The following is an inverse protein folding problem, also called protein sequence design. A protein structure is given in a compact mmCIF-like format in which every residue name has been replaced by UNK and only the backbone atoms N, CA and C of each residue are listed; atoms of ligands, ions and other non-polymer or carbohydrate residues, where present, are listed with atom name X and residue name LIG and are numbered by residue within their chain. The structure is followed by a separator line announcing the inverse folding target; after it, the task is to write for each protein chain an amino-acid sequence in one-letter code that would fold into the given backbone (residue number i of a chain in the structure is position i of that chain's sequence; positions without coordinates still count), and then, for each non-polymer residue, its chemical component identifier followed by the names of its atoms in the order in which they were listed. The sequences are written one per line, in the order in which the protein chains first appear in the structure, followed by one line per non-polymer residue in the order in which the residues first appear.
data_IF_225591231181
#
_entry.id   IF_225591231181
#
_cell.length_a   1.000
_cell.length_b   1.000
_cell.length_c   1.000
_cell.angle_alpha   90.00
_cell.angle_beta   90.00
_cell.angle_gamma   90.00
#
_symmetry.space_group_name_H-M   'P 1'
#
loop_
_entity.id
_entity.type
_entity.pdbx_description
1 polymer ?
#
# COMPACT_ATOMS: atom_id res chain seq x y z
N UNK A 1 3.28 -29.70 -23.94
CA UNK A 1 3.42 -28.20 -23.91
C UNK A 1 3.20 -27.37 -22.69
N UNK A 2 3.62 -28.49 -21.69
CA UNK A 2 3.39 -27.71 -20.10
C UNK A 2 4.93 -27.49 -19.61
N UNK A 3 5.44 -25.96 -19.54
CA UNK A 3 6.77 -25.53 -19.39
C UNK A 3 7.03 -24.12 -19.57
N UNK A 4 6.03 -23.27 -20.16
CA UNK A 4 7.21 -22.65 -21.29
C UNK A 4 6.18 -21.10 -20.20
N UNK A 5 4.96 -21.14 -19.64
CA UNK A 5 4.18 -20.12 -19.20
C UNK A 5 4.76 -19.32 -18.01
N UNK A 6 5.62 -19.77 -17.19
CA UNK A 6 6.08 -19.24 -16.21
C UNK A 6 7.06 -18.14 -16.30
N UNK A 7 7.69 -17.91 -17.48
CA UNK A 7 8.71 -16.83 -17.44
C UNK A 7 8.60 -15.60 -17.94
N UNK A 8 7.81 -15.37 -18.89
CA UNK A 8 6.39 -14.32 -19.70
C UNK A 8 6.38 -13.24 -18.89
N UNK A 9 5.72 -13.51 -17.75
CA UNK A 9 5.05 -12.24 -16.87
C UNK A 9 5.96 -11.57 -15.57
N UNK A 10 7.53 -12.09 -15.58
CA UNK A 10 8.29 -11.23 -14.70
C UNK A 10 8.82 -10.23 -15.86
N UNK A 11 9.04 -10.20 -17.45
CA UNK A 11 9.54 -9.42 -17.75
C UNK A 11 8.99 -7.84 -18.16
N UNK A 12 7.95 -8.45 -17.79
CA UNK A 12 7.10 -6.17 -18.18
C UNK A 12 7.24 -5.52 -16.82
N UNK A 13 7.64 -6.03 -15.64
CA UNK A 13 7.71 -5.18 -14.56
C UNK A 13 9.60 -5.12 -14.76
N UNK A 14 10.57 -5.63 -15.59
CA UNK A 14 11.69 -5.46 -15.97
C UNK A 14 12.29 -4.61 -16.15
N UNK A 15 11.56 -4.02 -17.91
CA UNK A 15 11.44 -3.24 -18.54
C UNK A 15 11.70 -1.38 -18.58
N UNK A 16 12.06 -1.16 -17.17
CA UNK A 16 12.08 0.63 -16.86
C UNK A 16 13.23 0.06 -15.88
N UNK A 17 14.34 -0.80 -16.36
CA UNK A 17 15.68 -0.24 -15.18
C UNK A 17 17.08 -1.04 -16.43
N UNK A 18 16.81 -1.25 -17.92
CA UNK A 18 18.14 -1.01 -18.00
C UNK A 18 17.84 0.16 -19.73
N UNK A 19 18.81 1.66 -19.75
CA UNK A 19 19.06 2.33 -20.72
C UNK A 19 20.32 2.41 -20.24
N UNK A 20 20.94 2.37 -20.29
CA UNK A 20 22.58 2.88 -20.68
C UNK A 20 22.82 2.99 -22.18
N UNK A 21 22.97 3.91 -22.78
CA UNK A 21 24.01 4.36 -23.99
C UNK A 21 23.34 3.52 -25.30
N UNK A 22 22.56 3.88 -26.29
CA UNK A 22 23.38 4.61 -27.57
C UNK A 22 22.22 5.88 -28.43
N UNK A 23 22.82 6.49 -28.57
CA UNK A 23 22.65 7.19 -29.72
C UNK A 23 21.63 7.82 -30.56
N UNK A 24 20.76 8.41 -30.46
CA UNK A 24 20.80 9.97 -31.50
C UNK A 24 19.35 9.23 -32.35
N UNK A 25 18.33 10.18 -32.85
CA UNK A 25 17.46 10.88 -33.46
C UNK A 25 16.47 9.86 -33.36
N UNK A 26 15.30 9.90 -33.15
CA UNK A 26 14.10 9.87 -34.02
C UNK A 26 12.64 10.05 -32.85
N UNK A 27 11.68 10.71 -33.17
CA UNK A 27 10.71 11.17 -33.04
C UNK A 27 9.95 9.98 -33.26
N UNK A 28 8.96 9.51 -32.22
CA UNK A 28 7.78 8.93 -32.45
C UNK A 28 6.85 8.95 -31.28
N UNK A 29 5.70 9.34 -31.87
CA UNK A 29 4.60 9.43 -30.54
C UNK A 29 4.10 8.11 -30.40
N UNK A 30 3.84 8.07 -29.04
CA UNK A 30 3.43 6.09 -28.29
C UNK A 30 1.40 6.92 -28.57
N UNK A 31 0.65 6.02 -29.09
CA UNK A 31 -0.98 6.10 -29.18
C UNK A 31 -1.64 5.91 -27.67
N UNK A 32 -2.14 6.45 -26.82
CA UNK A 32 -3.20 6.49 -26.07
C UNK A 32 -4.58 6.40 -26.37
N UNK A 33 -4.83 4.84 -26.36
CA UNK A 33 -6.57 4.63 -26.48
C UNK A 33 -6.96 4.47 -25.08
N UNK A 34 -7.64 5.82 -25.40
CA UNK A 34 -9.06 5.55 -24.73
C UNK A 34 -10.23 5.24 -24.93
N UNK A 35 -10.55 4.37 -24.01
CA UNK A 35 -11.78 3.62 -24.31
C UNK A 35 -12.85 4.23 -23.08
N UNK A 36 -13.31 5.30 -22.80
CA UNK A 36 -14.08 5.60 -21.27
C UNK A 36 -15.47 5.38 -22.29
N UNK A 37 -16.40 3.74 -21.37
CA UNK A 37 -17.51 4.02 -20.97
C UNK A 37 -17.90 3.56 -19.77
N UNK A 38 -19.07 4.15 -19.04
CA UNK A 38 -19.10 4.33 -17.68
C UNK A 38 -19.85 5.10 -17.31
N UNK A 39 -21.32 5.62 -17.93
CA UNK A 39 -22.28 6.46 -17.32
C UNK A 39 -23.09 6.28 -15.87
N UNK A 40 -22.67 7.01 -14.83
CA UNK A 40 -23.49 6.92 -13.89
C UNK A 40 -24.50 7.73 -13.95
N UNK A 41 -25.76 6.89 -14.55
CA UNK A 41 -27.03 7.52 -13.73
C UNK A 41 -27.63 7.40 -12.58
N UNK A 42 -27.37 8.45 -11.85
CA UNK A 42 -27.71 8.93 -10.68
C UNK A 42 -29.67 8.91 -11.10
N UNK A 43 -30.33 8.39 -10.12
CA UNK A 43 -31.73 9.08 -10.36
C UNK A 43 -31.43 9.55 -9.13
N UNK A 44 -32.52 10.87 -9.75
CA UNK A 44 -32.93 11.50 -8.85
C UNK A 44 -34.15 11.58 -8.06
N UNK A 45 -34.54 10.75 -7.02
CA UNK A 45 -35.74 11.26 -6.42
C UNK A 45 -35.14 11.60 -4.61
N UNK A 46 -35.81 12.61 -4.46
CA UNK A 46 -35.92 12.73 -2.96
C UNK A 46 -34.42 13.37 -2.30
N UNK A 47 -34.15 14.68 -2.42
CA UNK A 47 -34.15 15.79 -1.39
C UNK A 47 -34.01 16.72 -1.57
N UNK A 48 -34.89 17.84 -1.61
CA UNK A 48 -35.96 18.95 -1.49
C UNK A 48 -34.94 19.76 -0.59
N UNK A 49 -35.01 21.14 -0.32
CA UNK A 49 -34.57 22.16 0.03
C UNK A 49 -33.49 22.35 1.09
N UNK A 50 -32.31 23.10 0.46
CA UNK A 50 -32.24 24.80 1.29
C UNK A 50 -30.94 25.45 -0.22
N UNK A 51 -31.80 26.52 -0.97
CA UNK A 51 -30.70 27.39 -1.59
C UNK A 51 -30.38 28.47 -0.11
N UNK A 52 -29.22 28.91 -0.70
CA UNK A 52 -28.45 29.79 -0.11
C UNK A 52 -28.86 31.53 0.43
N UNK A 53 -28.72 32.32 1.28
CA UNK A 53 -28.89 33.52 0.93
C UNK A 53 -27.43 33.92 1.12
N UNK A 54 -27.65 35.04 0.14
CA UNK A 54 -26.71 35.79 -0.48
C UNK A 54 -26.87 37.21 0.96
N UNK A 55 -25.91 37.99 1.52
CA UNK A 55 -25.87 39.22 1.83
C UNK A 55 -24.29 39.51 1.17
N UNK A 56 -24.58 40.61 0.91
CA UNK A 56 -23.35 41.49 0.54
C UNK A 56 -22.64 42.66 1.03
N UNK A 57 -21.46 43.32 0.66
CA UNK A 57 -20.76 44.48 1.31
C UNK A 57 -20.21 44.28 2.84
N UNK A 58 -18.74 44.81 2.18
CA UNK A 58 -18.43 45.89 1.78
C UNK A 58 -16.82 46.10 1.91
N UNK A 59 -16.00 46.69 1.48
CA UNK A 59 -14.97 47.31 1.17
C UNK A 59 -13.70 47.64 2.51
N UNK A 60 -12.76 48.08 2.42
CA UNK A 60 -11.95 48.52 3.18
C UNK A 60 -10.15 48.46 2.68
N UNK A 61 -9.82 49.41 1.82
CA UNK A 61 -8.59 49.55 1.79
C UNK A 61 -7.73 50.18 3.04
N UNK A 62 -6.63 49.53 3.82
CA UNK A 62 -5.62 50.54 3.85
C UNK A 62 -4.18 49.80 3.86
N UNK A 63 -2.86 50.42 3.76
CA UNK A 63 -1.73 50.82 3.23
C UNK A 63 -0.49 50.62 4.33
N UNK A 64 0.70 50.37 3.62
CA UNK A 64 1.57 49.82 4.04
C UNK A 64 2.30 50.23 5.23
N UNK A 65 3.69 49.46 5.30
CA UNK A 65 4.99 49.83 6.17
C UNK A 65 5.26 49.04 7.45
N UNK A 66 5.93 48.59 8.01
CA UNK A 66 7.87 48.79 7.24
C UNK A 66 8.66 47.78 7.94
N UNK A 67 9.94 47.47 7.67
CA UNK A 67 10.45 46.60 8.11
C UNK A 67 11.48 46.76 9.58
N UNK A 68 11.25 45.59 10.49
CA UNK A 68 12.29 45.54 11.76
C UNK A 68 12.81 44.07 11.86
N UNK A 69 14.28 44.01 11.69
CA UNK A 69 15.13 43.06 12.45
C UNK A 69 16.46 43.65 12.35
N UNK A 70 17.36 43.10 13.34
CA UNK A 70 17.06 42.29 14.36
C UNK A 70 18.12 42.95 15.51
N UNK A 71 18.01 42.39 16.84
CA UNK A 71 18.70 42.59 17.67
C UNK A 71 19.05 41.36 18.51
N UNK A 72 20.00 41.07 19.63
CA UNK A 72 20.36 39.70 20.55
C UNK A 72 20.40 38.62 20.61
N UNK A 73 22.09 38.35 20.22
CA UNK A 73 22.67 37.19 20.73
C UNK A 73 23.22 37.07 22.02
N UNK A 74 23.34 36.07 22.24
CA UNK A 74 24.55 35.72 23.56
C UNK A 74 23.35 35.42 25.03
N UNK A 75 23.08 34.45 25.49
CA UNK A 75 23.43 33.54 26.75
C UNK A 75 23.72 32.12 26.75
N UNK A 76 24.90 31.68 26.84
CA UNK A 76 25.59 30.60 27.53
C UNK A 76 25.17 29.16 27.56
N UNK A 77 25.93 28.59 27.10
CA UNK A 77 26.10 27.18 26.80
C UNK A 77 26.64 26.83 28.91
N UNK A 78 26.11 26.34 29.58
CA UNK A 78 27.04 25.46 30.33
C UNK A 78 26.63 24.05 30.54
N UNK A 79 27.99 23.61 30.27
CA UNK A 79 28.05 22.17 30.21
C UNK A 79 27.84 21.41 31.78
N UNK A 80 27.45 20.08 31.86
CA UNK A 80 27.88 19.28 32.89
C UNK A 80 27.68 18.17 32.16
N UNK A 81 29.00 17.56 32.56
CA UNK A 81 29.79 16.08 32.54
C UNK A 81 28.77 15.33 33.26
N UNK A 82 29.22 13.78 32.29
CA UNK A 82 29.32 12.69 32.99
C UNK A 82 29.30 12.37 34.44
N UNK A 83 28.59 11.09 34.71
CA UNK A 83 28.86 9.86 35.46
C UNK A 83 28.89 8.68 34.94
N UNK A 84 29.51 7.59 34.28
CA UNK A 84 29.80 6.48 34.52
C UNK A 84 29.31 5.57 35.32
N UNK A 85 28.13 5.01 35.13
CA UNK A 85 27.75 3.44 36.09
C UNK A 85 28.22 2.41 35.58
N UNK A 86 29.29 2.06 35.76
CA UNK A 86 29.61 0.32 35.65
C UNK A 86 29.25 -0.06 36.36
N UNK A 87 28.38 -1.20 36.12
CA UNK A 87 27.85 -2.86 37.07
C UNK A 87 28.38 -3.96 35.83
N UNK A 88 29.15 -4.75 35.84
CA UNK A 88 29.45 -6.06 36.54
C UNK A 88 28.82 -7.03 35.72
N UNK A 89 29.34 -7.92 35.20
CA UNK A 89 29.03 -9.49 34.77
C UNK A 89 28.80 -10.19 35.66
N UNK A 90 27.13 -11.06 35.60
CA UNK A 90 27.18 -12.06 36.21
C UNK A 90 27.22 -13.47 35.37
N UNK A 91 28.07 -14.03 35.39
CA UNK A 91 28.15 -15.61 34.98
C UNK A 91 28.37 -16.60 35.57
N UNK A 92 27.49 -17.84 35.54
CA UNK A 92 27.08 -18.49 36.01
C UNK A 92 26.50 -19.65 35.12
N UNK A 93 26.92 -21.26 34.38
CA UNK A 93 27.78 -22.02 34.74
C UNK A 93 26.76 -23.06 33.95
N UNK A 94 27.35 -24.15 33.12
CA UNK A 94 26.35 -25.53 32.53
C UNK A 94 26.04 -26.04 34.01
N UNK A 95 25.50 -26.83 33.58
CA UNK A 95 25.07 -28.47 34.35
C UNK A 95 24.65 -29.07 32.96
N UNK A 96 25.77 -30.44 32.77
CA UNK A 96 26.14 -31.08 31.62
C UNK A 96 25.31 -32.38 32.71
N UNK A 97 24.63 -32.92 32.30
CA UNK A 97 24.63 -34.78 33.25
C UNK A 97 23.44 -35.33 31.84
N UNK A 98 24.65 -36.33 31.69
CA UNK A 98 24.04 -37.71 31.36
C UNK A 98 22.79 -38.37 31.31
N UNK A 99 22.39 -38.95 29.89
CA UNK A 99 22.83 -39.81 29.16
C UNK A 99 22.77 -41.44 29.63
N UNK A 100 21.29 -42.11 29.39
CA UNK A 100 21.50 -43.45 29.11
C UNK A 100 20.51 -44.05 28.20
N UNK A 101 21.53 -44.67 27.38
CA UNK A 101 21.25 -45.67 25.99
C UNK A 101 20.65 -46.70 26.66
N UNK A 102 19.73 -47.78 25.82
CA UNK A 102 19.84 -49.38 26.41
C UNK A 102 18.12 -49.54 25.70
N UNK A 103 18.14 -50.02 24.53
CA UNK A 103 18.07 -51.39 23.69
C UNK A 103 16.57 -51.97 23.65
N UNK A 104 15.71 -52.02 22.31
CA UNK A 104 16.29 -52.86 21.79
C UNK A 104 15.22 -54.20 22.40
N UNK A 105 14.10 -54.63 21.93
CA UNK A 105 13.88 -55.91 22.13
C UNK A 105 12.43 -56.19 21.03
N UNK A 106 12.88 -56.86 19.87
CA UNK A 106 11.83 -57.33 18.46
C UNK A 106 11.30 -58.85 19.06
N UNK A 107 10.00 -58.98 18.39
CA UNK A 107 9.62 -60.30 17.68
C UNK A 107 7.89 -60.65 18.08
N UNK A 108 7.65 -61.05 16.66
CA UNK A 108 6.65 -61.82 16.00
C UNK A 108 5.43 -61.81 16.81
N UNK A 109 4.42 -60.83 15.86
CA UNK A 109 3.22 -61.90 15.34
C UNK A 109 2.52 -62.84 15.96
N UNK A 110 1.31 -62.86 15.95
CA UNK A 110 0.12 -63.30 15.50
C UNK A 110 -1.13 -62.83 15.34
N UNK A 111 -1.84 -62.83 14.62
CA UNK A 111 -3.19 -63.43 13.71
C UNK A 111 -3.92 -64.00 15.06
N UNK A 112 -5.47 -62.83 15.65
CA UNK A 112 -6.57 -63.81 15.47
C UNK A 112 -7.80 -61.95 15.60
N UNK A 113 -8.78 -62.01 14.69
CA UNK A 113 -10.27 -60.94 14.65
C UNK A 113 -10.76 -61.48 15.66
N UNK A 114 -11.31 -60.77 16.90
CA UNK A 114 -12.63 -60.73 16.57
C UNK A 114 -13.40 -59.13 16.26
N UNK A 115 -14.53 -59.17 15.69
CA UNK A 115 -15.57 -58.03 15.47
C UNK A 115 -15.55 -57.05 16.79
N UNK A 116 -15.19 -55.34 16.52
CA UNK A 116 -15.82 -54.35 16.55
C UNK A 116 -16.47 -53.28 16.28
N UNK A 117 -17.03 -53.83 15.29
CA UNK A 117 -18.13 -52.38 15.25
C UNK A 117 -18.29 -51.51 16.10
N UNK A 118 -17.50 -50.27 16.08
CA UNK A 118 -17.80 -49.26 16.39
C UNK A 118 -17.54 -48.27 15.42
N UNK A 119 -19.49 -47.97 15.27
CA UNK A 119 -19.61 -47.10 14.45
C UNK A 119 -19.17 -45.68 14.90
N UNK A 120 -19.75 -44.64 14.08
CA UNK A 120 -19.62 -43.63 14.05
C UNK A 120 -18.25 -42.17 14.43
N UNK A 121 -17.95 -42.46 12.81
CA UNK A 121 -17.44 -41.43 12.00
C UNK A 121 -17.95 -39.95 12.64
N UNK A 122 -17.41 -39.49 13.82
CA UNK A 122 -17.80 -38.32 14.30
C UNK A 122 -16.55 -37.32 13.28
N UNK A 123 -16.91 -37.05 11.99
CA UNK A 123 -16.64 -35.89 11.17
C UNK A 123 -17.68 -34.77 12.10
N UNK A 124 -16.53 -33.93 12.50
CA UNK A 124 -16.90 -32.27 12.55
C UNK A 124 -17.61 -31.97 11.52
N UNK A 125 -18.90 -32.05 11.48
CA UNK A 125 -19.65 -31.15 10.24
C UNK A 125 -19.45 -29.68 10.47
N UNK A 126 -18.50 -29.08 9.96
CA UNK A 126 -18.65 -27.87 9.61
C UNK A 126 -19.75 -27.30 9.39
N UNK A 127 -20.77 -26.44 9.40
CA UNK A 127 -21.77 -26.07 8.12
C UNK A 127 -21.48 -26.04 6.74
N UNK A 128 -21.78 -26.72 5.90
CA UNK A 128 -21.79 -26.63 4.54
C UNK A 128 -22.48 -25.09 4.12
N UNK A 129 -21.80 -24.40 3.71
CA UNK A 129 -22.42 -22.93 3.69
C UNK A 129 -23.53 -23.30 2.29
N UNK A 130 -24.11 -22.93 2.27
CA UNK A 130 -24.80 -22.86 0.90
C UNK A 130 -24.39 -21.76 0.05
N UNK A 131 -24.63 -22.18 -1.28
CA UNK A 131 -24.03 -21.71 -2.34
C UNK A 131 -24.97 -19.73 -2.55
N UNK A 132 -25.76 -19.91 -1.89
CA UNK A 132 -26.68 -18.45 -1.35
C UNK A 132 -26.03 -17.82 -0.83
N UNK A 133 -25.89 -18.42 0.61
CA UNK A 133 -24.96 -18.22 1.59
C UNK A 133 -23.09 -17.26 0.76
N UNK A 134 -22.68 -18.51 -0.07
CA UNK A 134 -21.45 -17.87 -0.34
C UNK A 134 -21.60 -16.75 -0.95
N UNK A 135 -22.64 -16.49 -2.27
CA UNK A 135 -23.08 -15.83 -2.86
C UNK A 135 -22.96 -14.38 -2.53
N UNK A 136 -23.65 -14.44 -1.50
CA UNK A 136 -24.59 -13.11 -0.72
C UNK A 136 -22.66 -12.04 0.00
N UNK A 137 -22.31 -13.25 0.95
CA UNK A 137 -20.89 -13.17 1.52
C UNK A 137 -19.98 -12.30 0.51
N UNK A 138 -19.78 -13.02 -0.28
CA UNK A 138 -18.42 -12.36 -1.35
C UNK A 138 -19.29 -11.37 -2.01
N UNK A 139 -20.37 -10.87 -2.25
CA UNK A 139 -21.14 -9.67 -2.93
C UNK A 139 -20.82 -8.72 -1.88
N UNK A 140 -21.19 -8.61 -0.29
CA UNK A 140 -21.17 -8.05 0.22
C UNK A 140 -19.52 -7.34 0.99
N UNK A 141 -19.09 -8.24 0.99
CA UNK A 141 -17.56 -8.02 0.73
C UNK A 141 -16.86 -7.30 -0.34
N UNK A 142 -17.31 -7.77 -1.61
CA UNK A 142 -17.03 -7.00 -2.97
C UNK A 142 -17.74 -5.17 -2.71
N UNK A 143 -18.78 -5.04 -2.06
CA UNK A 143 -19.48 -4.34 -2.07
C UNK A 143 -18.54 -2.81 -0.81
N UNK A 144 -18.15 -3.61 0.04
CA UNK A 144 -17.62 -3.51 1.58
C UNK A 144 -16.18 -2.62 0.98
N UNK A 145 -15.39 -3.34 0.36
CA UNK A 145 -14.06 -2.91 -0.28
C UNK A 145 -14.22 -1.72 -1.22
N UNK A 146 -15.24 -1.72 -2.13
CA UNK A 146 -15.56 -0.86 -3.18
C UNK A 146 -15.79 0.62 -2.28
N UNK A 147 -16.53 0.57 -1.72
CA UNK A 147 -17.00 1.79 -0.97
C UNK A 147 -15.94 2.10 0.36
N UNK A 148 -14.95 1.32 0.37
CA UNK A 148 -13.87 1.99 1.48
C UNK A 148 -12.61 2.51 0.41
N UNK A 149 -13.01 2.21 -0.62
CA UNK A 149 -11.78 3.13 -1.45
C UNK A 149 -12.58 4.34 -2.38
N UNK A 150 -13.75 4.47 -2.38
CA UNK A 150 -14.20 5.40 -2.82
C UNK A 150 -14.21 6.66 -1.66
N UNK A 151 -14.34 6.54 -0.52
CA UNK A 151 -14.43 6.86 0.62
C UNK A 151 -12.81 7.60 0.93
N UNK A 152 -11.82 6.43 0.71
CA UNK A 152 -10.50 7.28 1.23
C UNK A 152 -10.48 8.03 0.03
N UNK A 153 -10.63 7.76 -0.99
CA UNK A 153 -10.08 8.96 -2.30
C UNK A 153 -10.89 10.11 -1.89
N UNK A 154 -11.89 10.26 -1.69
CA UNK A 154 -13.16 11.66 -1.66
C UNK A 154 -12.70 11.78 -0.36
N UNK A 155 -12.12 11.42 0.77
CA UNK A 155 -12.33 12.04 2.32
C UNK A 155 -10.93 13.10 2.10
N UNK A 156 -10.33 13.47 1.31
CA UNK A 156 -8.98 14.32 1.90
C UNK A 156 -9.25 15.41 0.71
N UNK A 157 -9.18 16.37 0.86
CA UNK A 157 -9.12 17.99 -0.09
C UNK A 157 -8.28 18.54 0.33
N UNK A 158 -7.02 18.90 -0.14
CA UNK A 158 -6.10 19.69 0.21
C UNK A 158 -6.27 20.65 0.14
N UNK A 159 -6.67 21.61 -0.55
CA UNK A 159 -7.01 22.98 -0.18
C UNK A 159 -7.77 23.56 0.97
N UNK A 160 -8.29 22.56 1.55
CA UNK A 160 -8.85 22.69 3.21
C UNK A 160 -7.50 22.68 4.04
N UNK A 161 -6.42 22.37 4.08
CA UNK A 161 -5.17 22.55 4.95
C UNK A 161 -4.13 22.69 4.20
N UNK A 162 -3.84 23.52 3.15
CA UNK A 162 -3.53 24.66 2.73
C UNK A 162 -1.76 23.88 2.48
N UNK A 163 -1.87 22.81 1.90
CA UNK A 163 -0.65 22.08 1.81
C UNK A 163 -0.52 22.63 0.18
N UNK A 164 1.13 22.51 -0.15
CA UNK A 164 2.21 22.56 -0.75
C UNK A 164 2.66 21.89 -1.68
N UNK A 165 2.49 20.45 -1.87
CA UNK A 165 3.29 19.36 -2.04
C UNK A 165 3.93 20.02 -3.23
N UNK A 166 5.20 19.17 -3.81
CA UNK A 166 5.68 20.00 -4.74
C UNK A 166 5.64 19.02 -6.41
N UNK A 167 4.21 18.51 -6.44
CA UNK A 167 3.98 17.40 -7.22
C UNK A 167 4.36 17.93 -8.79
N UNK A 168 4.31 18.91 -9.06
CA UNK A 168 4.84 19.25 -10.46
C UNK A 168 6.80 19.70 -10.43
N UNK A 169 7.48 19.93 -9.01
CA UNK A 169 9.24 19.32 -9.48
C UNK A 169 9.31 18.15 -9.24
N UNK A 170 8.17 16.98 -8.87
CA UNK A 170 8.86 15.95 -8.70
C UNK A 170 8.46 15.06 -10.58
N UNK A 171 7.36 15.54 -11.15
CA UNK A 171 6.72 14.91 -12.40
C UNK A 171 5.35 15.62 -12.49
N UNK A 172 5.45 16.40 -13.86
CA UNK A 172 3.80 16.84 -14.59
C UNK A 172 3.03 15.54 -14.58
N UNK A 173 3.68 14.45 -14.34
CA UNK A 173 2.28 13.10 -14.71
C UNK A 173 2.42 12.96 -13.20
N UNK A 174 2.34 13.66 -11.87
CA UNK A 174 1.79 13.66 -10.71
C UNK A 174 0.60 15.07 -10.16
N UNK A 175 0.76 15.94 -11.47
CA UNK A 175 0.04 17.08 -11.25
C UNK A 175 -1.48 16.60 -11.50
N UNK A 176 -2.04 15.59 -12.10
CA UNK A 176 -3.57 15.77 -12.60
C UNK A 176 -3.80 15.29 -11.08
N UNK A 177 -5.53 15.72 -10.80
CA UNK A 177 -6.20 15.22 -9.43
C UNK A 177 -6.56 14.14 -9.01
N UNK A 178 -6.34 13.15 -10.27
CA UNK A 178 -6.88 12.02 -10.23
C UNK A 178 -5.52 11.58 -9.23
N UNK A 179 -4.52 11.32 -9.47
CA UNK A 179 -3.17 10.47 -9.39
C UNK A 179 -2.95 11.46 -7.80
N UNK A 180 -2.79 12.80 -7.97
CA UNK A 180 -3.25 12.90 -6.31
C UNK A 180 -3.85 12.42 -5.52
N UNK A 181 -5.39 12.46 -5.82
CA UNK A 181 -6.39 11.86 -4.70
C UNK A 181 -5.84 10.00 -4.53
N UNK A 182 -5.27 9.55 -5.50
CA UNK A 182 -4.51 7.88 -5.40
C UNK A 182 -3.45 7.86 -4.63
N UNK A 183 -2.61 8.97 -4.40
CA UNK A 183 -1.53 9.57 -3.59
C UNK A 183 -1.81 9.06 -2.36
N UNK A 184 -3.03 10.28 -1.66
CA UNK A 184 -3.76 10.39 -0.74
C UNK A 184 -4.50 8.79 -0.08
N UNK A 185 -4.93 8.46 -1.09
CA UNK A 185 -5.92 7.67 -0.51
C UNK A 185 -4.73 5.90 -0.22
N UNK A 186 -3.36 5.86 -0.86
CA UNK A 186 -2.60 5.19 -0.53
C UNK A 186 -1.78 5.17 0.86
N UNK A 187 -1.80 6.64 1.37
CA UNK A 187 -2.01 7.08 3.03
C UNK A 187 -2.84 7.01 3.84
N UNK A 188 -4.05 6.15 2.86
CA UNK A 188 -5.32 5.85 3.97
C UNK A 188 -6.02 7.95 4.77
N UNK A 189 -5.52 8.59 3.54
CA UNK A 189 -6.19 10.09 3.60
C UNK A 189 -5.87 10.45 4.97
N UNK A 190 -4.73 10.03 5.97
CA UNK A 190 -4.15 10.33 6.97
C UNK A 190 -3.72 12.03 6.74
N UNK A 191 -4.31 12.72 7.56
CA UNK A 191 -3.49 14.01 6.86
C UNK A 191 -2.14 14.69 7.69
N UNK A 192 -2.24 14.02 9.50
CA UNK A 192 -1.04 13.62 9.35
C UNK A 192 0.24 13.03 8.67
N UNK A 193 0.20 12.52 8.31
CA UNK A 193 0.72 11.48 7.30
C UNK A 193 1.19 12.32 6.12
N UNK A 194 0.18 12.79 5.34
CA UNK A 194 0.11 13.72 4.24
C UNK A 194 1.12 14.82 4.73
N UNK A 195 0.91 15.47 5.46
CA UNK A 195 1.80 16.84 5.90
C UNK A 195 3.32 15.92 6.71
N UNK A 196 3.61 15.18 6.90
CA UNK A 196 4.71 14.57 6.79
C UNK A 196 5.57 13.93 5.55
N UNK A 197 4.92 13.61 4.73
CA UNK A 197 5.10 13.68 3.40
C UNK A 197 5.13 15.00 2.39
N UNK A 198 4.47 16.08 2.80
CA UNK A 198 5.03 17.06 2.33
C UNK A 198 6.52 17.93 2.58
N UNK A 199 6.40 17.43 4.37
CA UNK A 199 7.76 18.14 4.97
C UNK A 199 9.20 17.18 4.06
N UNK A 200 8.83 15.53 3.64
CA UNK A 200 9.98 15.03 3.55
C UNK A 200 10.05 15.67 2.25
N UNK A 201 9.51 15.74 1.27
CA UNK A 201 9.61 15.98 -0.35
C UNK A 201 10.10 17.89 -0.10
N UNK A 202 9.86 18.62 0.63
CA UNK A 202 10.27 19.87 1.20
C UNK A 202 11.47 20.22 1.34
N UNK A 203 11.71 18.98 1.64
CA UNK A 203 13.39 18.88 2.19
C UNK A 203 14.80 18.33 1.32
N UNK A 204 14.04 17.47 -0.02
CA UNK A 204 14.57 17.19 -1.03
C UNK A 204 15.00 18.18 -1.83
N UNK A 205 15.94 17.82 -2.41
CA UNK A 205 16.53 18.65 -4.04
C UNK A 205 16.05 18.31 -4.89
N UNK A 206 14.63 19.43 -4.71
CA UNK A 206 14.04 18.79 -6.06
C UNK A 206 14.51 19.62 -7.57
N UNK A 207 15.21 19.25 -8.26
CA UNK A 207 15.67 20.49 -9.40
C UNK A 207 14.68 20.75 -10.07
N UNK A 208 14.66 21.81 -11.12
CA UNK A 208 13.76 22.31 -12.33
C UNK A 208 15.09 22.47 -13.36
N UNK A 209 14.92 22.14 -14.33
CA UNK A 209 13.99 20.98 -14.96
C UNK A 209 14.20 20.05 -14.49
N UNK A 210 13.03 19.20 -14.67
CA UNK A 210 13.05 17.95 -13.88
C UNK A 210 14.12 16.99 -14.86
N UNK A 211 14.98 16.66 -13.76
CA UNK A 211 16.08 15.58 -14.33
C UNK A 211 15.74 14.27 -13.72
N UNK A 212 14.75 13.67 -13.99
CA UNK A 212 13.65 11.82 -13.38
C UNK A 212 14.95 10.86 -13.26
N UNK A 213 16.26 10.75 -13.52
CA UNK A 213 16.82 10.16 -13.23
C UNK A 213 18.41 10.52 -12.55
N UNK A 214 18.18 11.27 -11.58
CA UNK A 214 19.25 12.18 -11.05
C UNK A 214 18.92 12.29 -9.37
N UNK A 215 19.72 12.31 -8.73
CA UNK A 215 19.18 12.98 -7.04
C UNK A 215 18.21 12.75 -6.69
N UNK A 216 17.73 13.62 -5.84
CA UNK A 216 16.26 13.11 -4.96
C UNK A 216 15.65 13.18 -5.59
N UNK A 217 15.25 14.11 -6.84
CA UNK A 217 13.61 13.69 -7.82
C UNK A 217 13.58 12.63 -7.69
N UNK A 218 14.39 11.59 -8.54
CA UNK A 218 14.72 10.23 -8.89
C UNK A 218 14.00 9.25 -7.43
N UNK A 219 14.47 9.75 -6.87
CA UNK A 219 14.17 9.34 -4.81
C UNK A 219 12.06 9.56 -4.74
N UNK A 220 11.80 10.97 -4.90
CA UNK A 220 10.39 11.59 -5.10
C UNK A 220 9.91 10.69 -6.37
N UNK A 221 9.97 10.55 -7.20
CA UNK A 221 9.24 9.73 -8.30
C UNK A 221 9.22 8.38 -8.13
N UNK A 222 10.25 7.37 -7.70
CA UNK A 222 10.30 6.43 -7.18
C UNK A 222 9.03 5.68 -6.16
N UNK A 223 9.04 6.47 -4.88
CA UNK A 223 7.76 6.88 -3.87
C UNK A 223 6.85 6.97 -4.37
N UNK A 224 6.41 8.19 -5.27
CA UNK A 224 4.98 7.68 -6.29
C UNK A 224 4.10 6.76 -6.77
N UNK A 225 5.43 6.44 -7.27
CA UNK A 225 4.88 4.99 -8.19
C UNK A 225 4.38 4.20 -7.28
N UNK A 226 5.45 3.66 -6.36
CA UNK A 226 4.87 2.41 -5.70
C UNK A 226 3.50 3.23 -4.55
N UNK A 227 3.47 4.21 -4.29
CA UNK A 227 1.75 4.92 -3.69
C UNK A 227 0.97 4.73 -4.65
N UNK A 228 1.30 4.84 -5.79
CA UNK A 228 0.24 5.07 -7.28
C UNK A 228 0.10 3.21 -7.28
N UNK A 229 0.83 2.92 -7.30
CA UNK A 229 0.45 1.20 -7.38
C UNK A 229 -0.21 0.86 -6.65
N UNK A 230 -0.70 0.88 -5.24
CA UNK A 230 -1.40 0.59 -4.22
C UNK A 230 -2.44 1.09 -4.88
N UNK A 231 -2.69 2.26 -5.47
CA UNK A 231 -4.35 2.48 -5.50
C UNK A 231 -5.06 2.18 -6.94
N UNK A 232 -3.81 2.10 -8.09
CA UNK A 232 -4.29 1.69 -9.17
C UNK A 232 -4.40 -0.26 -9.20
N UNK A 233 -3.56 -0.67 -8.37
CA UNK A 233 -4.04 -2.22 -8.40
C UNK A 233 -4.99 -2.53 -7.46
N UNK A 234 -5.35 -2.06 -6.65
CA UNK A 234 -6.60 -2.07 -6.04
C UNK A 234 -7.71 -1.62 -6.45
N UNK A 235 -8.16 -0.17 -7.01
CA UNK A 235 -8.65 -0.19 -8.43
C UNK A 235 -9.20 -1.06 -9.69
N UNK A 236 -7.82 -1.65 -10.20
CA UNK A 236 -8.06 -2.61 -11.08
C UNK A 236 -8.27 -3.90 -10.52
N UNK A 237 -8.52 -4.57 -8.97
CA UNK A 237 -9.29 -5.67 -8.49
C UNK A 237 -11.09 -5.41 -8.76
N UNK A 238 -11.27 -4.43 -8.40
CA UNK A 238 -12.28 -3.82 -7.90
C UNK A 238 -13.64 -3.63 -8.63
N UNK A 239 -12.67 -2.47 -10.07
CA UNK A 239 -13.40 -2.22 -10.87
C UNK A 239 -13.58 -2.95 -12.57
N UNK A 240 -11.87 -3.88 -12.37
CA UNK A 240 -12.27 -4.85 -13.51
C UNK A 240 -12.31 -5.97 -13.51
N UNK A 241 -11.59 -7.34 -12.29
CA UNK A 241 -11.61 -8.10 -11.81
C UNK A 241 -12.99 -8.38 -10.96
N UNK A 242 -13.62 -7.43 -10.28
CA UNK A 242 -14.72 -7.33 -9.62
C UNK A 242 -15.80 -6.75 -10.04
N UNK A 243 -15.96 -6.47 -11.14
CA UNK A 243 -16.76 -5.76 -12.02
C UNK A 243 -18.26 -6.33 -11.84
N UNK A 244 -19.41 -5.60 -11.52
CA UNK A 244 -20.42 -6.11 -11.60
C UNK A 244 -20.74 -7.25 -12.50
N UNK A 245 -20.44 -6.97 -13.58
CA UNK A 245 -20.63 -8.42 -14.62
C UNK A 245 -19.58 -9.12 -14.30
N UNK A 246 -18.84 -9.59 -14.00
CA UNK A 246 -17.53 -10.26 -13.38
C UNK A 246 -18.31 -10.96 -12.21
N UNK A 247 -18.59 -10.32 -11.42
CA UNK A 247 -19.68 -10.65 -10.11
C UNK A 247 -20.69 -11.70 -10.72
N UNK A 248 -21.35 -11.22 -11.78
CA UNK A 248 -22.56 -12.31 -12.48
C UNK A 248 -21.66 -13.45 -12.58
N UNK A 249 -20.32 -13.38 -13.49
CA UNK A 249 -20.01 -14.47 -14.23
C UNK A 249 -19.63 -15.72 -13.24
N UNK A 250 -19.06 -15.00 -12.33
CA UNK A 250 -18.55 -15.70 -11.17
C UNK A 250 -19.92 -16.57 -10.24
N UNK A 251 -20.90 -15.77 -9.89
CA UNK A 251 -22.35 -16.68 -9.61
C UNK A 251 -22.66 -17.40 -10.04
N UNK A 252 -22.15 -17.79 -11.56
CA UNK A 252 -23.05 -18.05 -12.42
C UNK A 252 -22.09 -19.77 -13.05
N UNK A 253 -20.93 -19.52 -13.28
CA UNK A 253 -19.74 -20.62 -13.07
C UNK A 253 -18.88 -20.66 -12.53
N UNK A 254 -18.43 -20.55 -11.62
CA UNK A 254 -18.26 -21.26 -10.35
C UNK A 254 -18.81 -21.91 -9.36
N UNK A 255 -18.16 -22.90 -8.88
CA UNK A 255 -18.34 -23.66 -7.82
C UNK A 255 -18.36 -23.10 -6.73
N UNK A 256 -19.46 -23.46 -5.32
CA UNK A 256 -19.38 -22.85 -4.13
C UNK A 256 -18.12 -22.78 -3.63
N UNK A 257 -17.44 -23.77 -3.77
CA UNK A 257 -15.91 -23.66 -3.45
C UNK A 257 -15.36 -22.96 -3.87
N UNK A 258 -15.15 -22.70 -5.10
CA UNK A 258 -14.23 -21.81 -5.89
C UNK A 258 -14.56 -20.28 -5.22
N UNK A 259 -15.96 -19.90 -4.95
CA UNK A 259 -16.48 -18.87 -4.47
C UNK A 259 -15.89 -18.35 -3.16
N UNK A 260 -15.98 -19.31 -1.86
CA UNK A 260 -15.23 -19.56 -1.07
C UNK A 260 -13.77 -18.87 -0.81
N UNK A 261 -13.50 -19.56 -1.90
CA UNK A 261 -11.86 -19.41 -2.04
C UNK A 261 -11.57 -18.04 -2.49
N UNK A 262 -12.13 -17.34 -3.68
CA UNK A 262 -11.94 -16.07 -3.90
C UNK A 262 -12.39 -14.84 -2.93
N UNK A 263 -13.44 -15.12 -2.11
CA UNK A 263 -14.03 -14.46 -0.93
C UNK A 263 -12.89 -14.70 0.13
N UNK A 264 -12.30 -15.75 0.52
CA UNK A 264 -11.38 -15.67 0.91
C UNK A 264 -9.75 -15.14 1.05
N UNK A 265 -9.69 -15.08 -0.31
CA UNK A 265 -8.73 -14.23 -1.02
C UNK A 265 -8.89 -12.85 -0.92
N UNK A 266 -10.11 -12.33 -1.08
CA UNK A 266 -10.24 -10.84 -1.21
C UNK A 266 -10.32 -10.40 0.14
N UNK A 267 -10.65 -10.85 1.66
CA UNK A 267 -10.58 -10.83 2.81
C UNK A 267 -9.22 -10.37 3.11
N UNK A 268 -8.05 -11.52 2.44
CA UNK A 268 -6.72 -11.13 2.74
C UNK A 268 -6.03 -10.44 2.61
N UNK A 269 -6.79 -9.84 0.83
CA UNK A 269 -6.61 -8.78 0.63
C UNK A 269 -6.39 -7.19 1.35
N UNK A 270 -8.27 -7.49 1.76
CA UNK A 270 -8.34 -6.15 2.34
C UNK A 270 -7.52 -5.93 3.95
N UNK A 271 -7.26 -7.39 4.35
CA UNK A 271 -6.25 -7.37 5.80
C UNK A 271 -5.03 -6.91 5.30
N UNK A 272 -4.29 -7.16 4.26
CA UNK A 272 -3.06 -6.75 3.88
C UNK A 272 -2.96 -5.78 3.48
N UNK A 273 -3.90 -4.71 2.54
CA UNK A 273 -3.85 -3.04 2.33
C UNK A 273 -3.89 -2.61 3.67
N UNK A 274 -5.11 -2.96 4.69
CA UNK A 274 -5.18 -1.88 5.56
C UNK A 274 -3.57 -2.65 6.54
N UNK A 275 -2.82 -3.46 6.72
CA UNK A 275 -1.41 -3.68 6.92
C UNK A 275 -0.56 -2.72 6.37
N UNK A 276 -0.19 -2.77 4.64
CA UNK A 276 0.60 -2.22 4.00
C UNK A 276 0.56 -0.35 4.04
N UNK A 277 -1.02 -0.03 4.17
CA UNK A 277 -1.14 1.33 4.39
C UNK A 277 -0.62 2.05 5.68
N UNK A 278 -0.63 0.82 6.59
CA UNK A 278 -0.10 1.33 7.92
C UNK A 278 1.44 1.44 7.81
N UNK A 279 2.51 -0.03 6.97
CA UNK A 279 3.62 0.61 7.50
C UNK A 279 4.29 1.53 6.42
N UNK A 280 3.36 1.87 5.70
CA UNK A 280 3.65 2.96 4.54
C UNK A 280 3.84 4.12 5.46
N UNK A 281 2.56 4.53 6.38
CA UNK A 281 2.34 5.76 7.43
C UNK A 281 3.20 5.54 8.44
N UNK A 282 3.52 4.91 8.84
CA UNK A 282 4.57 4.30 9.97
C UNK A 282 6.16 4.93 9.22
N UNK A 283 6.84 4.63 8.06
CA UNK A 283 7.77 5.09 7.19
C UNK A 283 7.93 6.42 7.24
N UNK A 284 6.60 7.13 6.60
CA UNK A 284 6.56 8.40 6.42
C UNK A 284 6.70 9.17 7.35
N UNK A 285 5.81 8.85 8.34
CA UNK A 285 5.84 9.55 9.29
C UNK A 285 7.27 9.67 10.34
N UNK A 286 8.10 8.56 10.63
CA UNK A 286 8.99 8.55 11.40
C UNK A 286 10.14 9.25 10.40
N UNK A 287 10.34 8.46 9.30
CA UNK A 287 11.41 9.88 8.24
C UNK A 287 11.19 11.23 8.19
N UNK A 288 10.26 12.19 8.25
CA UNK A 288 9.88 13.04 8.45
C UNK A 288 10.37 13.99 9.75
N UNK A 289 10.87 12.55 11.01
CA UNK A 289 11.09 13.25 12.09
C UNK A 289 12.72 13.89 12.14
N UNK A 290 13.40 12.63 10.99
CA UNK A 290 15.05 13.11 10.70
C UNK A 290 15.72 14.04 10.44
N UNK A 291 16.82 14.38 10.14
CA UNK A 291 17.35 15.44 9.77
C UNK A 291 17.86 15.30 8.17
N UNK A 292 18.32 15.79 7.19
CA UNK A 292 18.03 15.79 5.57
C UNK A 292 18.70 14.04 4.91
N UNK A 293 20.25 14.55 6.00
CA UNK A 293 20.72 12.95 5.53
C UNK A 293 20.26 11.41 5.98
N UNK A 294 19.90 11.78 7.05
CA UNK A 294 19.17 10.16 7.37
C UNK A 294 17.52 10.38 6.94
N UNK A 295 16.86 11.22 6.71
CA UNK A 295 15.77 10.89 6.08
C UNK A 295 16.22 10.42 4.75
N UNK A 296 16.40 10.56 3.60
CA UNK A 296 17.49 10.76 2.23
C UNK A 296 17.73 9.34 2.45
N UNK A 297 18.79 8.90 3.00
CA UNK A 297 18.84 7.40 3.30
C UNK A 297 17.77 6.66 3.65
N UNK A 298 17.32 6.44 4.47
CA UNK A 298 16.52 5.45 4.91
C UNK A 298 15.04 5.64 3.95
N UNK A 299 14.69 7.10 3.09
CA UNK A 299 13.82 6.78 2.23
C UNK A 299 14.60 5.90 1.07
N UNK A 300 15.77 6.18 0.51
CA UNK A 300 16.51 5.01 -0.54
C UNK A 300 16.35 3.86 0.18
N UNK A 301 16.33 3.51 1.45
CA UNK A 301 16.49 1.82 2.08
C UNK A 301 14.80 1.75 1.75
N UNK A 302 14.05 2.08 2.36
CA UNK A 302 12.44 1.52 2.13
C UNK A 302 12.09 1.37 0.82
N UNK A 303 11.81 2.57 -0.01
CA UNK A 303 12.08 2.56 -1.57
C UNK A 303 12.53 1.73 -2.36
N UNK A 304 13.37 0.73 -1.88
CA UNK A 304 14.48 0.02 -2.40
C UNK A 304 15.54 0.15 -3.59
N UNK A 305 15.78 1.69 -3.48
CA UNK A 305 17.24 2.01 -4.05
C UNK A 305 18.09 1.83 -3.41
N UNK A 306 18.57 1.42 -2.22
CA UNK A 306 19.75 0.88 -1.84
C UNK A 306 19.49 -0.44 -1.80
N UNK A 307 20.48 -1.20 -1.83
CA UNK A 307 20.96 -2.52 -1.58
C UNK A 307 20.66 -3.18 -0.09
N UNK A 308 20.43 -4.12 -0.23
CA UNK A 308 20.62 -4.80 1.52
C UNK A 308 19.49 -4.03 2.70
N UNK A 309 18.66 -3.20 2.14
CA UNK A 309 17.72 -3.04 3.02
C UNK A 309 16.36 -3.83 3.18
N UNK A 310 15.30 -3.36 4.20
CA UNK A 310 14.34 -4.44 4.64
C UNK A 310 13.25 -4.23 3.36
N UNK A 311 13.47 -2.72 2.43
CA UNK A 311 12.46 -2.37 1.57
C UNK A 311 10.99 -2.00 1.52
N UNK A 312 10.59 -2.08 2.79
CA UNK A 312 9.30 -1.71 3.34
C UNK A 312 8.69 -1.44 2.66
N UNK A 313 8.14 -0.01 2.20
CA UNK A 313 7.06 0.62 1.38
C UNK A 313 7.36 -0.34 -0.48
N UNK A 314 8.62 -0.35 -0.67
CA UNK A 314 8.49 -1.56 -2.02
C UNK A 314 7.81 -2.60 -1.57
N UNK A 315 8.59 -3.49 -0.37
CA UNK A 315 7.89 -5.13 -0.45
C UNK A 315 6.14 -4.42 -0.09
N UNK A 316 5.64 -3.70 0.72
CA UNK A 316 4.14 -3.49 0.66
C UNK A 316 3.46 -2.63 -0.50
N UNK A 317 4.25 -2.47 -1.35
CA UNK A 317 3.23 -2.08 -2.80
C UNK A 317 3.33 -3.16 -3.67
N UNK A 318 4.44 -4.31 -3.98
CA UNK A 318 4.68 -5.55 -4.88
C UNK A 318 4.02 -6.57 -3.79
N UNK A 319 3.57 -6.64 -2.85
CA UNK A 319 2.58 -7.51 -1.91
C UNK A 319 1.10 -7.19 -2.49
N UNK A 320 0.40 -5.94 -2.91
CA UNK A 320 -0.56 -5.75 -3.28
C UNK A 320 -0.64 -6.04 -4.97
N UNK A 321 0.25 -5.68 -5.51
CA UNK A 321 0.42 -6.46 -7.08
C UNK A 321 0.36 -8.02 -7.08
N UNK A 322 0.94 -8.64 -5.73
CA UNK A 322 0.83 -10.06 -5.91
C UNK A 322 -0.19 -10.39 -5.41
N UNK A 323 -1.33 -9.91 -4.64
CA UNK A 323 -2.52 -10.34 -4.25
C UNK A 323 -3.75 -10.29 -5.47
N UNK A 324 -3.28 -8.88 -6.04
CA UNK A 324 -4.58 -8.72 -7.43
C UNK A 324 -4.04 -9.71 -8.34
N UNK A 325 -2.96 -10.03 -8.46
CA UNK A 325 -2.71 -10.75 -9.76
C UNK A 325 -3.48 -12.52 -9.67
N UNK A 326 -3.21 -13.01 -7.74
CA UNK A 326 -4.01 -13.88 -7.75
C UNK A 326 -5.15 -14.24 -7.79
N UNK A 327 -6.23 -13.12 -7.58
CA UNK A 327 -7.55 -13.13 -7.62
C UNK A 327 -7.98 -12.64 -9.04
N UNK A 328 -7.21 -12.09 -9.69
CA UNK A 328 -7.37 -12.63 -11.29
C UNK A 328 -7.21 -13.33 -11.63
N UNK A 329 -6.60 -14.43 -11.20
CA UNK A 329 -6.12 -15.92 -11.46
C UNK A 329 -7.15 -16.12 -11.26
N UNK A 330 -8.05 -16.46 -10.09
CA UNK A 330 -8.82 -17.13 -9.24
C UNK A 330 -10.31 -17.03 -10.62
N UNK A 331 -10.45 -16.27 -10.78
CA UNK A 331 -12.02 -15.13 -10.94
C UNK A 331 -11.86 -15.41 -12.75
N UNK A 332 -11.04 -15.47 -13.40
CA UNK A 332 -11.02 -15.57 -14.94
C UNK A 332 -11.99 -17.06 -14.87
#
# INVERSE_FOLDING_TARGET
MRKLGITFLCAFGMMFCKQGELTDGIVTELPIAHQSEGNLGLSQADIENKKPSVVDKSKGYLRSGEAVKPSGMDKKVEDKKLKDKKVEDKKLKDEKVTGKKLKDERVQGKKDEPHLEVDVEERLQVPRKTAREACAEFEARVRKCKSQLVNERNQFDPRYYSLSIPFKKISPIFTAAEQQADIYAALGSDVTVIISLERILNNLDLKEPVLYTYGDTKVAVHLFNLLLNISDYTRKLVNTHLSSTNLERIKTSKSVEDIIAINASLERFMQERDRVVKIIQDQITSLSLKDKGDMLDGLKKTIGLKSGSDREIQRASYSIIGMVARIAYLVK
#
